data_IF_043203427437
#
_entry.id   IF_043203427437
#
_cell.length_a   1.000
_cell.length_b   1.000
_cell.length_c   1.000
_cell.angle_alpha   90.00
_cell.angle_beta   90.00
_cell.angle_gamma   90.00
#
_symmetry.space_group_name_H-M   'P 1'
#
loop_
_entity.id
_entity.type
_entity.pdbx_description
1 polymer ?
#
# COMPACT_ATOMS: atom_id res chain seq x y z
N UNK A 1 -24.81 3.69 -22.32
CA UNK A 1 -23.78 3.75 -20.94
C UNK A 1 -22.63 4.96 -20.98
N UNK A 2 -22.01 5.43 -20.66
CA UNK A 2 -20.79 6.31 -20.59
C UNK A 2 -19.84 5.92 -21.60
N UNK A 3 -19.15 6.29 -22.28
CA UNK A 3 -17.52 5.20 -22.50
C UNK A 3 -16.44 6.11 -21.78
N UNK A 4 -15.51 4.80 -21.70
CA UNK A 4 -13.74 5.26 -20.90
C UNK A 4 -13.32 5.99 -21.92
N UNK A 5 -12.99 6.93 -21.26
CA UNK A 5 -12.03 8.37 -21.79
C UNK A 5 -10.60 7.86 -20.83
N UNK A 6 -9.52 7.96 -22.23
CA UNK A 6 -8.27 7.93 -21.69
C UNK A 6 -8.00 8.96 -21.10
N UNK A 7 -7.41 9.67 -20.04
CA UNK A 7 -7.23 10.47 -19.18
C UNK A 7 -5.72 10.83 -19.60
N UNK A 8 -4.57 9.81 -19.12
CA UNK A 8 -3.25 9.67 -19.00
C UNK A 8 -2.68 8.65 -19.60
N UNK A 9 -1.51 8.56 -20.28
CA UNK A 9 -0.97 7.37 -20.04
C UNK A 9 0.93 7.63 -19.48
N UNK A 10 1.34 6.29 -19.34
CA UNK A 10 2.91 5.96 -18.53
C UNK A 10 3.34 5.17 -19.42
N UNK A 11 4.79 4.91 -18.75
CA UNK A 11 5.06 3.71 -18.89
C UNK A 11 5.76 3.28 -17.80
N UNK A 12 5.52 2.40 -17.19
CA UNK A 12 6.65 1.33 -15.48
C UNK A 12 7.71 1.51 -16.34
N UNK A 13 8.74 1.69 -15.36
CA UNK A 13 10.46 0.60 -15.21
C UNK A 13 10.68 -0.80 -15.90
N UNK A 14 9.24 -1.44 -15.94
CA UNK A 14 9.32 -2.75 -16.45
C UNK A 14 9.23 -2.94 -17.62
N UNK A 15 8.93 -1.43 -18.39
CA UNK A 15 8.33 -1.13 -19.86
C UNK A 15 6.88 -1.54 -19.92
N UNK A 16 5.83 -1.79 -18.84
CA UNK A 16 4.63 -1.88 -19.00
C UNK A 16 3.90 -0.78 -19.35
N UNK A 17 2.60 -1.07 -20.16
CA UNK A 17 2.12 0.26 -20.23
C UNK A 17 0.99 1.03 -19.56
N UNK A 18 0.73 1.84 -18.54
CA UNK A 18 0.15 2.39 -17.32
C UNK A 18 -1.29 3.58 -18.22
N UNK A 19 -1.92 2.92 -18.06
CA UNK A 19 -3.18 4.05 -18.92
C UNK A 19 -4.27 4.73 -17.13
N UNK A 20 -4.28 5.72 -17.42
CA UNK A 20 -5.31 6.20 -16.30
C UNK A 20 -6.69 6.49 -17.12
N UNK A 21 -7.54 5.79 -16.44
CA UNK A 21 -9.44 6.26 -17.61
C UNK A 21 -10.40 6.76 -16.62
N UNK A 22 -11.38 7.32 -17.40
CA UNK A 22 -12.32 7.76 -16.49
C UNK A 22 -13.60 7.63 -17.34
N UNK A 23 -14.58 7.01 -16.42
CA UNK A 23 -16.08 7.01 -17.24
C UNK A 23 -17.32 7.54 -15.93
N UNK A 24 -17.19 8.88 -16.02
CA UNK A 24 -17.92 9.91 -15.48
C UNK A 24 -17.62 10.51 -13.67
N UNK A 25 -17.59 9.65 -12.50
CA UNK A 25 -16.98 9.56 -11.71
C UNK A 25 -16.26 8.04 -10.97
N UNK A 26 -15.97 7.34 -11.80
CA UNK A 26 -15.00 6.43 -11.72
C UNK A 26 -13.95 6.24 -12.63
N UNK A 27 -12.69 6.38 -11.59
CA UNK A 27 -11.46 6.05 -12.16
C UNK A 27 -10.94 5.08 -12.39
N UNK A 28 -10.32 3.65 -13.35
CA UNK A 28 -9.54 2.96 -13.49
C UNK A 28 -8.21 3.30 -14.08
N UNK A 29 -7.12 2.46 -13.27
CA UNK A 29 -5.68 2.30 -13.46
C UNK A 29 -5.49 1.26 -14.11
N UNK A 30 -5.13 0.93 -15.39
CA UNK A 30 -5.12 -0.55 -15.90
C UNK A 30 -3.34 -0.13 -16.25
N UNK A 31 -2.74 -1.53 -16.09
CA UNK A 31 -1.08 -2.40 -16.62
C UNK A 31 -1.02 -3.05 -17.57
N UNK A 32 -0.54 -3.18 -18.95
CA UNK A 32 -0.45 -4.04 -19.41
C UNK A 32 -1.88 -4.46 -20.30
N UNK A 33 -2.63 -3.82 -20.00
CA UNK A 33 -3.98 -3.79 -20.32
C UNK A 33 -4.73 -4.56 -20.12
N UNK A 34 -4.88 -4.97 -18.37
CA UNK A 34 -5.34 -5.53 -17.18
C UNK A 34 -6.36 -4.21 -16.33
N UNK A 35 -7.09 -4.05 -15.75
CA UNK A 35 -7.86 -3.45 -15.27
C UNK A 35 -6.92 -4.44 -13.39
N UNK A 36 -6.45 -2.99 -12.76
CA UNK A 36 -4.99 -2.77 -12.02
C UNK A 36 -5.74 -2.30 -10.86
N UNK A 37 -6.14 -1.13 -10.64
CA UNK A 37 -7.37 -0.55 -9.86
C UNK A 37 -8.42 0.18 -10.37
N UNK A 38 -9.58 0.35 -9.51
CA UNK A 38 -10.55 0.75 -9.47
C UNK A 38 -10.72 2.09 -8.58
N UNK A 39 -11.74 3.23 -8.58
CA UNK A 39 -11.94 3.91 -7.58
C UNK A 39 -12.73 3.78 -6.90
N UNK A 40 -13.56 2.29 -7.39
CA UNK A 40 -14.68 1.86 -6.79
C UNK A 40 -14.71 0.45 -5.40
N UNK A 41 -12.93 0.68 -5.32
CA UNK A 41 -12.30 -0.52 -4.31
C UNK A 41 -11.38 -0.04 -3.50
N UNK A 42 -12.10 0.78 -2.52
CA UNK A 42 -11.01 1.58 -1.54
C UNK A 42 -11.06 1.22 -0.05
N UNK A 43 -12.39 0.21 -0.26
CA UNK A 43 -12.34 -0.50 1.49
C UNK A 43 -11.24 -1.25 2.11
N UNK A 44 -11.12 -1.18 1.03
CA UNK A 44 -9.67 -2.36 1.49
C UNK A 44 -8.10 -2.17 1.35
N UNK A 45 -8.05 -1.13 0.69
CA UNK A 45 -6.62 -0.92 1.00
C UNK A 45 -6.77 0.62 1.93
N UNK A 46 -7.76 0.74 2.24
CA UNK A 46 -8.31 1.44 3.31
C UNK A 46 -7.93 0.87 5.02
N UNK A 47 -8.51 -0.49 4.78
CA UNK A 47 -8.20 -1.39 5.93
C UNK A 47 -7.06 -1.65 6.47
N UNK A 48 -6.16 -1.84 5.12
CA UNK A 48 -4.69 -2.08 5.28
C UNK A 48 -3.86 -0.69 6.47
N UNK A 49 -3.97 0.09 6.05
CA UNK A 49 -3.79 1.64 7.20
C UNK A 49 -4.64 1.25 8.27
N UNK A 50 -5.62 1.49 8.42
CA UNK A 50 -6.59 1.39 9.54
C UNK A 50 -5.80 0.20 10.68
N UNK A 51 -5.92 -0.94 10.26
CA UNK A 51 -5.58 -1.98 11.11
C UNK A 51 -4.40 -2.20 11.12
N UNK A 52 -2.89 -1.51 10.77
CA UNK A 52 -1.70 -1.86 10.80
C UNK A 52 -1.62 -0.19 11.80
N UNK A 53 -1.85 1.01 11.51
CA UNK A 53 -1.93 1.72 12.45
C UNK A 53 -2.77 1.51 13.55
N UNK A 54 -3.54 0.94 13.85
CA UNK A 54 -4.33 0.94 14.60
C UNK A 54 -3.69 -0.23 15.98
N UNK A 55 -3.04 -1.04 15.06
CA UNK A 55 -2.34 -2.11 16.01
C UNK A 55 -0.98 -1.75 16.78
N UNK A 56 -0.50 -0.88 15.71
CA UNK A 56 1.04 -0.01 16.37
C UNK A 56 0.51 0.78 17.67
N UNK A 57 -0.54 1.56 17.49
CA UNK A 57 -1.28 2.48 18.53
C UNK A 57 -0.78 4.00 18.33
N UNK A 58 -1.50 4.88 18.65
CA UNK A 58 -1.04 6.34 18.95
C UNK A 58 0.54 6.53 19.31
N UNK A 59 1.50 7.47 18.86
CA UNK A 59 3.34 7.59 19.34
C UNK A 59 3.34 8.71 18.98
N UNK A 60 4.15 9.45 19.64
CA UNK A 60 4.72 10.28 19.37
C UNK A 60 5.34 10.00 18.31
N UNK A 61 5.81 11.34 17.12
CA UNK A 61 6.96 11.26 16.36
C UNK A 61 6.43 9.58 15.23
N UNK A 62 5.29 9.59 15.08
CA UNK A 62 4.96 8.04 14.52
C UNK A 62 5.37 8.01 13.26
N UNK A 63 6.41 7.04 12.65
CA UNK A 63 6.53 6.72 11.64
C UNK A 63 5.79 5.56 10.97
N UNK A 64 4.73 5.72 9.69
CA UNK A 64 4.07 4.95 8.76
C UNK A 64 5.10 5.18 7.06
N UNK A 65 5.99 3.78 6.67
CA UNK A 65 5.76 3.30 5.40
C UNK A 65 4.35 3.12 4.81
N UNK A 66 4.23 3.78 3.25
CA UNK A 66 3.19 3.19 3.06
C UNK A 66 4.15 2.73 1.45
N UNK A 67 3.80 1.11 1.14
CA UNK A 67 4.05 0.82 -0.25
C UNK A 67 3.48 0.46 -1.64
N UNK A 68 3.20 1.58 -2.11
CA UNK A 68 2.38 2.03 -3.27
C UNK A 68 1.42 2.89 -3.03
N UNK A 69 1.46 3.98 -3.99
CA UNK A 69 0.53 4.94 -3.77
C UNK A 69 -0.74 4.81 -4.34
N UNK A 70 -0.97 4.07 -5.30
CA UNK A 70 -2.40 3.75 -6.28
C UNK A 70 -3.10 4.99 -6.45
N UNK A 71 -4.29 5.29 -6.01
CA UNK A 71 -5.35 6.38 -6.15
C UNK A 71 -5.26 6.90 -4.58
N UNK A 72 -4.37 6.39 -3.78
CA UNK A 72 -4.14 7.28 -2.98
C UNK A 72 -4.68 7.07 -1.39
N UNK A 73 -5.85 5.92 -1.31
CA UNK A 73 -6.74 5.39 -0.50
C UNK A 73 -5.88 4.85 1.18
N UNK A 74 -4.70 4.23 0.98
CA UNK A 74 -4.07 3.58 1.95
C UNK A 74 -3.27 4.63 2.54
N UNK A 75 -2.92 6.02 1.64
CA UNK A 75 -2.02 6.69 2.30
C UNK A 75 -3.35 7.89 3.15
N UNK A 76 -4.06 7.97 2.39
CA UNK A 76 -5.34 8.60 3.21
C UNK A 76 -6.08 8.20 4.33
N UNK A 77 -6.33 6.58 4.58
CA UNK A 77 -6.66 6.03 5.93
C UNK A 77 -5.22 6.17 6.91
N UNK A 78 -4.15 6.25 6.61
CA UNK A 78 -2.92 6.23 7.63
C UNK A 78 -2.90 7.67 7.97
N UNK A 79 -2.95 8.66 6.76
CA UNK A 79 -3.00 9.80 7.89
C UNK A 79 -3.56 10.67 8.51
N UNK A 80 -5.63 9.68 8.48
CA UNK A 80 -6.41 9.93 9.33
C UNK A 80 -6.29 9.08 10.82
N UNK A 81 -5.25 7.95 10.59
CA UNK A 81 -5.38 7.02 12.14
C UNK A 81 -3.60 7.23 12.31
N UNK A 82 -3.04 7.90 12.35
CA UNK A 82 -2.56 8.83 12.78
C UNK A 82 -2.41 9.90 13.82
N UNK A 83 -1.15 10.41 14.82
CA UNK A 83 -2.00 11.46 15.54
C UNK A 83 -1.70 12.62 14.40
N UNK A 84 -2.64 13.72 15.03
CA UNK A 84 -2.75 15.16 13.60
C UNK A 84 -2.35 15.93 14.03
N UNK A 85 -1.75 16.33 15.59
CA UNK A 85 -1.36 17.67 15.99
C UNK A 85 0.17 17.11 16.62
N UNK A 86 0.78 16.04 16.12
CA UNK A 86 2.44 15.88 16.73
C UNK A 86 2.82 16.19 14.81
N UNK A 87 3.82 17.42 14.70
CA UNK A 87 4.26 17.93 13.74
C UNK A 87 5.57 16.88 13.20
N UNK A 88 6.00 15.77 13.97
CA UNK A 88 7.29 15.02 14.14
C UNK A 88 6.44 13.96 13.34
N UNK A 89 4.98 13.47 13.42
CA UNK A 89 4.35 12.21 12.55
C UNK A 89 4.56 12.52 11.24
N UNK A 90 5.01 11.51 10.50
CA UNK A 90 5.47 11.56 9.23
C UNK A 90 4.99 9.82 8.69
N UNK A 91 3.89 10.02 7.32
CA UNK A 91 3.37 9.57 6.67
C UNK A 91 4.46 9.81 4.97
N UNK A 92 5.05 8.56 5.41
CA UNK A 92 5.65 8.32 3.53
C UNK A 92 5.32 7.18 2.62
N UNK A 93 5.53 7.87 1.87
CA UNK A 93 4.54 6.83 0.57
C UNK A 93 5.75 6.63 -0.73
N UNK A 94 5.92 5.32 -0.50
CA UNK A 94 7.07 5.10 -1.80
C UNK A 94 6.29 4.62 -2.93
N UNK A 95 6.43 5.36 -4.43
CA UNK A 95 6.19 5.32 -5.37
C UNK A 95 7.34 4.86 -6.49
N UNK A 96 7.13 3.73 -7.18
CA UNK A 96 7.48 3.51 -8.01
C UNK A 96 7.79 4.34 -9.56
N UNK A 97 6.38 4.26 -10.06
CA UNK A 97 5.89 5.41 -11.25
C UNK A 97 5.43 6.71 -10.75
N UNK A 98 6.42 7.93 -11.54
CA UNK A 98 6.37 8.90 -11.28
C UNK A 98 4.62 9.66 -11.75
N UNK A 99 4.50 9.17 -12.81
CA UNK A 99 3.29 9.55 -13.22
C UNK A 99 1.93 8.91 -11.92
N UNK A 100 1.78 8.07 -11.83
CA UNK A 100 1.39 7.66 -10.51
C UNK A 100 0.81 9.09 -8.89
N UNK A 101 2.19 9.60 -9.28
CA UNK A 101 2.30 10.69 -8.17
C UNK A 101 1.44 12.18 -8.61
N UNK A 102 2.13 12.45 -9.93
CA UNK A 102 1.25 13.45 -10.91
C UNK A 102 -0.64 13.35 -10.52
N UNK A 103 -0.70 12.21 -11.19
CA UNK A 103 -2.05 11.53 -11.06
C UNK A 103 -2.86 11.82 -9.86
N UNK A 104 -2.15 11.62 -8.95
CA UNK A 104 -3.26 11.86 -7.18
C UNK A 104 -2.87 13.41 -7.17
N UNK A 105 -1.80 14.08 -8.20
CA UNK A 105 -1.79 15.53 -7.29
C UNK A 105 -2.92 16.45 -8.29
N UNK A 106 -3.74 15.82 -9.63
CA UNK A 106 -3.80 15.68 -10.44
C UNK A 106 -5.76 15.23 -10.47
N UNK A 107 -5.68 14.73 -11.71
CA UNK A 107 -7.10 14.17 -11.85
C UNK A 107 -7.78 13.44 -10.85
N UNK A 108 -7.01 12.48 -10.25
CA UNK A 108 -7.27 11.73 -8.47
C UNK A 108 -7.30 12.53 -6.80
N UNK A 109 -6.41 13.49 -7.49
CA UNK A 109 -6.41 14.27 -6.15
C UNK A 109 -7.32 14.27 -5.44
N UNK A 110 -8.84 14.61 -5.65
CA UNK A 110 -10.16 14.54 -5.03
C UNK A 110 -10.70 13.08 -4.59
N UNK A 111 -10.30 12.12 -5.22
CA UNK A 111 -10.59 11.08 -4.70
C UNK A 111 -10.45 10.35 -3.43
N UNK A 112 -9.38 10.61 -2.43
CA UNK A 112 -8.53 10.02 -1.68
C UNK A 112 -8.94 11.41 -0.60
N UNK A 113 -9.19 12.85 -0.86
CA UNK A 113 -8.56 13.94 -0.12
C UNK A 113 -7.93 14.50 -0.14
N UNK A 114 -7.22 14.72 -1.19
CA UNK A 114 -5.41 15.00 -1.35
C UNK A 114 -4.51 14.77 0.03
N UNK A 115 -4.46 13.66 -0.10
CA UNK A 115 -3.52 13.00 0.98
C UNK A 115 -1.62 13.69 0.69
N UNK A 116 -1.76 13.74 -0.32
CA UNK A 116 -0.46 14.73 -0.95
C UNK A 116 0.27 15.88 -0.51
N UNK A 117 -0.83 16.69 -0.21
CA UNK A 117 -1.02 17.90 0.23
C UNK A 117 -0.79 17.71 1.87
N UNK A 118 -1.53 17.00 2.72
CA UNK A 118 -1.24 16.89 4.09
C UNK A 118 1.00 16.87 4.77
N UNK A 119 0.53 18.00 5.16
CA UNK A 119 2.37 18.20 5.47
C UNK A 119 3.15 17.04 6.03
N UNK A 120 2.16 16.19 6.66
CA UNK A 120 2.77 15.03 7.14
C UNK A 120 3.18 13.89 6.10
N UNK A 121 3.08 13.93 4.73
CA UNK A 121 3.16 13.60 3.30
C UNK A 121 4.45 13.27 3.12
N UNK A 122 5.30 12.26 3.35
CA UNK A 122 6.46 11.93 2.45
C UNK A 122 6.75 11.33 1.32
N UNK A 123 6.52 11.86 0.00
CA UNK A 123 6.86 11.08 -1.37
C UNK A 123 8.22 10.50 -1.36
N UNK A 124 8.20 9.12 -1.48
CA UNK A 124 9.71 8.32 -1.97
C UNK A 124 9.08 7.80 -3.40
N UNK A 125 9.90 8.70 -4.55
CA UNK A 125 9.94 8.11 -6.36
C UNK A 125 11.07 6.97 -5.70
N UNK A 126 10.95 5.62 -6.58
CA UNK A 126 11.52 4.24 -6.25
C UNK A 126 10.77 3.17 -5.51
N UNK A 127 11.90 2.19 -5.45
CA UNK A 127 11.48 0.77 -4.90
C UNK A 127 11.28 0.82 -3.34
N UNK A 128 10.34 0.35 -2.84
CA UNK A 128 10.18 0.26 -1.77
C UNK A 128 11.13 -0.68 -0.81
N UNK A 129 11.81 -1.85 -1.65
CA UNK A 129 12.44 -2.71 -0.74
C UNK A 129 13.79 -1.69 -0.81
N UNK A 130 13.82 -0.88 -1.33
CA UNK A 130 15.02 -0.31 -1.34
C UNK A 130 14.71 0.96 -0.06
N UNK A 131 14.30 1.55 -0.04
CA UNK A 131 13.73 2.45 1.01
C UNK A 131 14.12 2.06 2.40
N UNK A 132 13.01 0.38 2.56
CA UNK A 132 12.71 -0.72 3.50
C UNK A 132 14.61 -0.75 4.26
N UNK A 133 15.29 -1.38 3.17
CA UNK A 133 16.35 -1.76 3.55
C UNK A 133 17.65 -0.10 4.05
N UNK A 134 17.36 1.02 3.47
CA UNK A 134 17.53 1.92 3.76
C UNK A 134 17.55 2.65 4.93
N UNK A 135 16.51 2.16 5.92
CA UNK A 135 15.88 2.96 7.42
C UNK A 135 16.06 1.36 8.26
N UNK A 136 16.78 1.20 9.11
CA UNK A 136 17.09 0.35 9.88
C UNK A 136 16.45 1.23 11.51
N UNK A 137 15.75 0.11 11.92
CA UNK A 137 14.81 0.96 13.39
C UNK A 137 14.49 1.88 12.99
N UNK A 138 13.65 2.43 12.08
CA UNK A 138 13.04 3.95 11.70
C UNK A 138 11.09 3.81 11.67
N UNK A 139 10.95 3.06 11.22
CA UNK A 139 9.52 3.24 11.08
C UNK A 139 8.62 2.28 12.50
N UNK A 140 7.25 2.36 12.56
CA UNK A 140 6.63 2.33 13.50
C UNK A 140 5.36 1.38 12.56
N UNK A 141 5.06 1.91 11.44
CA UNK A 141 4.51 0.60 10.09
C UNK A 141 4.77 0.99 8.89
N UNK A 142 4.98 -0.12 8.41
CA UNK A 142 4.96 -0.94 7.11
C UNK A 142 4.48 -1.52 6.37
N UNK A 143 3.15 -0.43 5.31
CA UNK A 143 1.90 -1.22 4.85
C UNK A 143 2.19 -1.29 3.67
N UNK A 144 2.26 -2.13 3.01
CA UNK A 144 2.07 -2.59 0.96
C UNK A 144 1.10 -2.90 0.54
N UNK A 145 1.26 -2.06 -0.34
CA UNK A 145 -0.09 -2.13 -1.46
C UNK A 145 0.56 -2.17 -2.78
N UNK A 146 1.42 -3.52 -2.69
CA UNK A 146 1.94 -2.87 -4.40
C UNK A 146 1.66 -3.84 -5.20
N UNK A 147 1.37 -4.73 -5.21
CA UNK A 147 0.62 -5.81 -5.88
C UNK A 147 -0.78 -6.62 -5.71
N UNK A 148 -0.97 -8.10 -5.82
CA UNK A 148 -1.59 -8.94 -5.40
C UNK A 148 -0.93 -9.78 -4.46
N UNK A 149 -0.11 -9.09 -3.84
CA UNK A 149 0.14 -9.41 -2.46
C UNK A 149 1.39 -10.80 -2.77
N UNK A 150 1.37 -11.88 -1.87
CA UNK A 150 2.41 -12.79 -1.67
C UNK A 150 2.04 -14.11 -1.83
N UNK A 151 0.73 -14.38 -3.22
CA UNK A 151 0.53 -14.96 -3.92
C UNK A 151 1.71 -15.31 -4.68
N UNK A 152 1.73 -16.68 -5.22
CA UNK A 152 3.07 -17.29 -5.68
C UNK A 152 2.37 -17.18 -7.07
N UNK A 153 1.53 -16.82 -7.64
CA UNK A 153 1.17 -16.46 -8.65
C UNK A 153 1.08 -15.24 -9.65
N UNK A 154 1.11 -14.38 -8.23
CA UNK A 154 1.32 -12.78 -8.78
C UNK A 154 2.98 -12.49 -9.31
N UNK A 155 3.33 -11.60 -10.17
CA UNK A 155 4.32 -11.28 -10.71
C UNK A 155 5.74 -11.43 -9.96
N UNK A 156 6.92 -12.21 -10.46
CA UNK A 156 8.52 -12.08 -9.40
C UNK A 156 8.73 -10.46 -9.28
N UNK A 157 8.33 -9.81 -10.11
CA UNK A 157 9.13 -8.03 -9.49
C UNK A 157 9.20 -8.05 -7.79
N UNK A 158 8.08 -7.85 -7.38
CA UNK A 158 7.79 -7.87 -5.54
C UNK A 158 8.20 -9.04 -4.96
N UNK A 159 7.87 -10.21 -5.67
CA UNK A 159 8.26 -11.78 -4.84
C UNK A 159 9.47 -11.82 -3.37
N UNK A 160 10.52 -10.56 -3.87
CA UNK A 160 11.52 -10.39 -3.17
C UNK A 160 11.07 -9.95 -1.20
N UNK A 161 10.52 -8.84 -1.69
CA UNK A 161 9.93 -8.22 -0.62
C UNK A 161 8.83 -9.39 0.52
N UNK A 162 8.53 -10.49 0.09
CA UNK A 162 7.62 -11.48 0.92
C UNK A 162 8.45 -12.70 0.98
N UNK A 163 9.87 -12.77 0.37
CA UNK A 163 10.56 -13.84 0.54
C UNK A 163 11.35 -13.77 1.85
N UNK A 164 11.97 -14.63 2.35
CA UNK A 164 12.73 -14.82 3.86
C UNK A 164 13.59 -13.50 4.18
N UNK A 165 14.63 -13.06 2.83
CA UNK A 165 14.95 -11.89 3.09
C UNK A 165 14.64 -10.69 3.32
N UNK A 166 13.53 -10.44 2.14
CA UNK A 166 12.87 -9.32 2.58
C UNK A 166 11.95 -9.13 4.08
N UNK A 167 11.55 -10.34 4.33
CA UNK A 167 10.87 -10.32 5.82
C UNK A 167 11.96 -9.45 6.69
N UNK A 168 13.37 -10.18 6.80
CA UNK A 168 14.63 -9.70 7.61
C UNK A 168 14.22 -8.41 7.52
N UNK A 169 14.49 -7.87 6.82
CA UNK A 169 14.91 -6.09 6.15
C UNK A 169 13.69 -5.68 6.80
N UNK A 170 12.24 -6.12 6.49
CA UNK A 170 10.95 -5.44 6.71
C UNK A 170 11.16 -5.34 8.31
N UNK A 171 12.04 -6.29 9.13
CA UNK A 171 11.49 -6.72 10.53
C UNK A 171 12.92 -6.00 11.33
N UNK A 172 13.84 -5.44 10.66
CA UNK A 172 14.81 -4.33 10.67
C UNK A 172 14.95 -3.05 10.99
N UNK A 173 13.95 -3.06 9.64
CA UNK A 173 13.32 -1.30 9.26
C UNK A 173 12.24 -0.66 10.41
N UNK A 174 11.56 -1.75 10.69
CA UNK A 174 10.48 -1.43 12.18
C UNK A 174 11.47 -0.79 13.64
N UNK A 175 10.68 -0.34 14.15
CA UNK A 175 10.99 -0.51 15.72
C UNK A 175 9.73 -1.30 15.91
N UNK A 176 10.76 -1.44 17.95
CA UNK A 176 9.90 -2.66 18.56
C UNK A 176 8.83 -2.53 18.54
N UNK A 177 8.06 -3.65 18.71
CA UNK A 177 6.33 -3.16 18.22
C UNK A 177 5.70 -2.88 17.34
N UNK A 178 6.91 -2.45 15.83
CA UNK A 178 6.47 -2.13 15.22
C UNK A 178 5.43 -3.15 14.44
N UNK A 179 4.71 -2.87 13.13
CA UNK A 179 4.01 -3.41 12.35
C UNK A 179 3.97 -3.71 10.94
N UNK A 180 4.39 -4.86 10.12
CA UNK A 180 4.60 -5.03 9.17
C UNK A 180 3.41 -5.96 8.12
N UNK A 181 2.16 -5.05 7.40
CA UNK A 181 1.09 -5.39 6.70
C UNK A 181 1.60 -5.85 5.60
N UNK A 182 0.42 -6.40 4.71
CA UNK A 182 0.41 -6.70 3.55
C UNK A 182 -0.87 -7.35 2.96
N UNK A 183 -1.27 -6.33 1.91
CA UNK A 183 -2.38 -6.28 1.14
C UNK A 183 -2.33 -7.49 0.63
N UNK A 184 -3.60 -8.39 -0.02
CA UNK A 184 -3.21 -9.57 -0.28
C UNK A 184 -4.59 -10.13 -1.03
N UNK A 185 -4.70 -10.30 -2.51
CA UNK A 185 -5.95 -10.61 -2.95
C UNK A 185 -6.57 -11.56 -2.88
N UNK A 186 -5.97 -12.66 -2.20
CA UNK A 186 -6.17 -13.99 -1.35
C UNK A 186 -5.79 -14.51 -0.15
N UNK A 187 -6.11 -15.23 0.93
CA UNK A 187 -5.41 -15.28 1.86
C UNK A 187 -5.30 -17.08 1.71
N UNK A 188 -4.66 -17.20 0.41
CA UNK A 188 -4.60 -18.92 -0.10
C UNK A 188 -2.93 -18.95 -0.13
N UNK A 189 -2.20 -18.86 1.20
CA UNK A 189 -1.06 -19.14 1.41
C UNK A 189 -0.83 -19.38 2.38
N UNK A 190 0.76 -19.94 2.79
CA UNK A 190 1.14 -20.19 4.33
C UNK A 190 2.06 -18.78 4.48
N UNK A 191 1.64 -17.75 4.75
CA UNK A 191 2.55 -16.26 4.38
C UNK A 191 2.76 -16.27 6.12
N UNK A 192 1.31 -16.40 6.65
CA UNK A 192 1.47 -16.67 8.09
C UNK A 192 3.12 -17.29 8.80
N UNK A 193 3.09 -18.60 8.08
CA UNK A 193 4.18 -19.34 8.33
C UNK A 193 5.45 -18.69 8.22
N UNK A 194 5.75 -18.08 7.05
CA UNK A 194 6.89 -17.36 6.20
C UNK A 194 7.35 -15.62 7.57
N UNK A 195 5.55 -15.55 8.18
CA UNK A 195 6.24 -14.33 8.92
C UNK A 195 7.02 -15.25 10.25
N UNK A 196 6.37 -15.71 10.92
CA UNK A 196 6.51 -16.72 12.52
C UNK A 196 8.06 -17.17 11.70
N UNK A 197 8.67 -17.63 10.61
CA UNK A 197 9.82 -18.04 10.43
C UNK A 197 10.57 -16.45 10.63
N UNK A 198 10.48 -15.30 10.31
CA UNK A 198 11.02 -14.11 10.05
C UNK A 198 10.62 -13.41 11.57
N UNK A 199 10.35 -14.29 12.69
CA UNK A 199 9.91 -14.10 14.02
C UNK A 199 9.01 -12.30 14.30
N UNK A 200 7.96 -12.74 13.14
CA UNK A 200 7.15 -11.46 13.72
C UNK A 200 5.78 -12.48 14.57
N UNK A 201 5.13 -11.79 14.99
CA UNK A 201 4.00 -12.37 15.81
C UNK A 201 2.86 -12.27 14.39
N UNK A 202 2.25 -13.19 13.57
CA UNK A 202 1.59 -13.26 12.58
C UNK A 202 -0.07 -13.28 13.15
N UNK A 203 -0.93 -12.66 12.07
CA UNK A 203 -2.30 -12.57 11.85
C UNK A 203 -2.69 -12.40 10.12
N UNK A 204 -4.30 -12.52 10.14
CA UNK A 204 -5.10 -12.22 9.23
C UNK A 204 -5.82 -11.93 9.32
N UNK A 205 -6.12 -11.15 8.63
CA UNK A 205 -7.77 -10.17 8.50
C UNK A 205 -8.29 -10.28 7.44
N UNK A 206 -9.25 -10.65 7.28
CA UNK A 206 -10.38 -10.90 6.21
C UNK A 206 -11.24 -9.46 6.12
N UNK A 207 -11.04 -9.02 5.06
CA UNK A 207 -11.86 -7.56 4.68
C UNK A 207 -12.95 -8.14 3.52
N UNK A 208 -13.94 -7.96 3.36
CA UNK A 208 -14.73 -7.94 2.53
C UNK A 208 -14.93 -6.85 1.63
N UNK A 209 -15.10 -6.95 0.15
CA UNK A 209 -14.62 -6.25 -1.00
C UNK A 209 -16.25 -5.89 -1.39
N UNK A 210 -16.75 -4.18 -1.25
CA UNK A 210 -18.10 -3.89 -1.42
C UNK A 210 -17.80 -3.51 -3.13
N UNK A 211 -16.56 -3.31 -3.88
CA UNK A 211 -16.59 -2.45 -5.13
C UNK A 211 -16.99 -3.39 -6.03
N UNK A 212 -16.21 -3.42 -7.56
CA UNK A 212 -16.57 -4.33 -8.24
C UNK A 212 -16.07 -5.81 -8.28
N UNK A 213 -15.74 -6.25 -7.40
CA UNK A 213 -15.14 -7.53 -6.83
C UNK A 213 -16.09 -8.10 -5.38
N UNK A 214 -17.46 -7.70 -5.56
CA UNK A 214 -18.27 -7.28 -4.43
C UNK A 214 -18.71 -9.24 -4.09
N UNK A 215 -18.60 -9.49 -2.89
CA UNK A 215 -18.74 -10.59 -2.37
C UNK A 215 -17.43 -11.51 -2.56
N UNK A 216 -16.11 -10.92 -3.25
CA UNK A 216 -14.92 -11.28 -2.66
C UNK A 216 -14.50 -11.21 -1.38
N UNK A 217 -13.57 -11.79 -0.70
CA UNK A 217 -12.27 -11.09 0.71
C UNK A 217 -11.26 -11.44 0.27
N UNK A 218 -10.69 -10.26 0.32
CA UNK A 218 -9.64 -9.97 0.79
C UNK A 218 -8.53 -9.98 1.77
N UNK A 219 -7.37 -10.72 1.61
CA UNK A 219 -6.62 -10.79 2.77
C UNK A 219 -5.54 -9.70 3.52
N UNK A 220 -5.77 -9.08 4.44
CA UNK A 220 -4.73 -8.35 5.50
C UNK A 220 -3.52 -9.07 6.08
N UNK A 221 -2.18 -9.34 5.86
CA UNK A 221 -1.35 -10.25 6.73
C UNK A 221 -0.71 -9.37 7.38
N UNK A 222 -0.74 -9.50 8.43
CA UNK A 222 0.72 -8.88 10.02
C UNK A 222 1.21 -9.43 10.04
N UNK A 223 2.45 -9.04 10.33
CA UNK A 223 3.50 -9.35 11.31
C UNK A 223 3.78 -8.58 11.84
N UNK A 224 3.61 -8.28 13.59
CA UNK A 224 4.07 -7.79 14.59
C UNK A 224 5.63 -8.00 14.77
N UNK A 225 6.27 -7.11 14.89
CA UNK A 225 7.99 -6.92 15.30
C UNK A 225 7.93 -7.68 17.13
N UNK A 226 8.11 -8.81 17.19
CA UNK A 226 8.68 -8.61 19.44
C UNK A 226 9.68 -8.39 19.37
#
# INVERSE_FOLDING_TARGET
MRPWENLAEATAPDGSKLELRRRGDEYLIRAGGYDLMSSRDDVTARALAEIGCRLVGPRPGMRVLIGGLGMGYSLAAALAAVPSDDPEVEVEVAELVEAVVEWNRGPLAELAGRPLDDPRTRVYLGDVGARIRAQPNYYDAILLDVDNGPDPLAHDHNASLYGAKGLREARRALRPGGVYGVWSYSDAGKFDKALERARFAASVHRVPNHGRDRGRTHAIWIGRRR
#
